data_IF_011484849042
#
_entry.id   IF_011484849042
#
_cell.length_a   1.000
_cell.length_b   1.000
_cell.length_c   1.000
_cell.angle_alpha   90.00
_cell.angle_beta   90.00
_cell.angle_gamma   90.00
#
_symmetry.space_group_name_H-M   'P 1'
#
loop_
_entity.id
_entity.type
_entity.pdbx_description
1 polymer ?
#
# COMPACT_ATOMS: atom_id res chain seq x y z
N UNK A 1 -12.91 12.07 19.58
CA UNK A 1 -12.48 10.90 18.53
C UNK A 1 -11.24 11.16 19.45
N UNK A 2 -10.84 10.12 20.48
CA UNK A 2 -9.57 10.23 20.95
C UNK A 2 -8.23 10.05 19.92
N UNK A 3 -6.44 10.49 20.35
CA UNK A 3 -5.76 9.93 19.48
C UNK A 3 -5.29 9.01 19.05
N UNK A 4 -5.48 8.13 19.86
CA UNK A 4 -5.49 6.61 19.97
C UNK A 4 -6.37 6.16 19.62
N UNK A 5 -7.32 6.15 19.02
CA UNK A 5 -8.35 6.23 18.26
C UNK A 5 -8.28 6.09 16.68
N UNK A 6 -8.01 7.38 16.66
CA UNK A 6 -7.61 8.01 15.13
C UNK A 6 -5.71 7.47 14.60
N UNK A 7 -4.84 6.96 15.39
CA UNK A 7 -3.93 6.14 14.79
C UNK A 7 -4.61 4.68 14.64
N UNK A 8 -5.19 4.24 15.08
CA UNK A 8 -5.83 2.90 15.13
C UNK A 8 -6.46 2.86 13.81
N UNK A 9 -7.62 3.10 13.83
CA UNK A 9 -8.42 4.05 12.62
C UNK A 9 -7.50 3.71 11.28
N UNK A 10 -6.30 4.56 11.21
CA UNK A 10 -5.52 5.18 10.16
C UNK A 10 -5.34 3.68 9.60
N UNK A 11 -4.80 2.71 10.68
CA UNK A 11 -3.88 1.93 10.52
C UNK A 11 -1.84 2.37 10.27
N UNK A 12 -1.77 3.23 10.67
CA UNK A 12 -0.91 4.04 10.33
C UNK A 12 0.63 3.13 10.43
N UNK A 13 0.35 2.24 10.96
CA UNK A 13 1.43 1.20 10.99
C UNK A 13 2.25 0.72 9.64
N UNK A 14 1.24 1.20 8.72
CA UNK A 14 1.46 0.59 7.07
C UNK A 14 1.70 1.94 6.31
N UNK A 15 1.78 3.22 6.70
CA UNK A 15 2.12 4.19 5.97
C UNK A 15 3.49 4.17 5.53
N UNK A 16 4.51 3.85 5.96
CA UNK A 16 6.18 3.38 5.49
C UNK A 16 5.88 2.66 4.26
N UNK A 17 4.67 1.78 3.96
CA UNK A 17 4.64 1.18 2.79
C UNK A 17 3.97 2.08 1.55
N UNK A 18 3.68 2.84 1.93
CA UNK A 18 3.00 4.28 1.06
C UNK A 18 3.99 5.06 0.54
N UNK A 19 5.03 5.22 1.63
CA UNK A 19 6.46 5.78 0.80
C UNK A 19 7.18 5.47 0.39
N UNK A 20 7.41 4.24 0.71
CA UNK A 20 7.94 3.33 -0.02
C UNK A 20 7.81 3.08 -1.62
N UNK A 21 6.47 3.26 -1.69
CA UNK A 21 5.56 3.24 -2.94
C UNK A 21 6.02 4.57 -3.78
N UNK A 22 5.87 5.50 -3.38
CA UNK A 22 6.56 6.77 -4.09
C UNK A 22 7.44 7.00 -4.51
N UNK A 23 8.49 6.03 -3.52
CA UNK A 23 9.70 6.43 -3.99
C UNK A 23 10.07 5.59 -5.27
N UNK A 24 9.37 4.00 -5.16
CA UNK A 24 9.58 3.41 -6.23
C UNK A 24 9.49 3.95 -7.35
N UNK A 25 7.59 3.88 -7.52
CA UNK A 25 6.98 4.98 -8.43
C UNK A 25 8.11 5.86 -9.01
N UNK A 26 8.29 7.23 -8.65
CA UNK A 26 8.94 8.14 -8.70
C UNK A 26 10.66 7.63 -9.59
N UNK A 27 11.50 6.33 -8.86
CA UNK A 27 12.66 6.05 -9.40
C UNK A 27 11.89 5.35 -10.27
N UNK A 28 11.41 4.39 -10.85
CA UNK A 28 10.68 3.71 -11.82
C UNK A 28 10.40 4.50 -13.28
N UNK A 29 10.19 6.13 -12.37
CA UNK A 29 9.71 6.94 -13.83
C UNK A 29 10.89 7.71 -14.39
N UNK A 30 12.18 7.84 -13.76
CA UNK A 30 13.05 8.84 -13.81
C UNK A 30 14.17 8.39 -13.40
N UNK A 31 14.54 7.63 -12.36
CA UNK A 31 15.67 7.79 -11.29
C UNK A 31 15.63 8.09 -10.13
N UNK A 32 15.37 9.50 -10.44
CA UNK A 32 15.21 10.55 -9.09
C UNK A 32 13.89 11.34 -8.48
N UNK A 33 14.03 11.57 -7.83
CA UNK A 33 12.80 12.76 -7.55
C UNK A 33 13.28 13.62 -6.30
N UNK A 34 12.76 15.29 -6.73
CA UNK A 34 13.15 15.90 -5.75
C UNK A 34 12.95 15.64 -4.56
N UNK A 35 13.56 16.29 -3.66
CA UNK A 35 13.10 16.08 -1.90
C UNK A 35 11.77 17.25 -1.89
N UNK A 36 11.73 17.87 -1.86
CA UNK A 36 10.61 18.48 -1.44
C UNK A 36 8.80 18.30 -2.08
N UNK A 37 9.24 17.70 -3.32
CA UNK A 37 8.15 16.43 -4.54
C UNK A 37 7.81 15.48 -3.68
N UNK A 38 8.96 14.77 -3.07
CA UNK A 38 8.81 13.74 -2.87
C UNK A 38 8.01 13.54 -1.60
N UNK A 39 8.45 14.61 -0.72
CA UNK A 39 7.88 15.16 0.97
C UNK A 39 6.07 15.80 0.30
N UNK A 40 5.46 16.20 -0.19
CA UNK A 40 4.42 16.14 -0.59
C UNK A 40 3.49 15.52 -1.36
N UNK A 41 4.11 14.90 -1.85
CA UNK A 41 3.86 13.60 -2.50
C UNK A 41 3.22 12.34 -1.32
N UNK A 42 4.45 12.40 -0.57
CA UNK A 42 4.23 10.94 0.67
C UNK A 42 3.13 11.85 1.73
N UNK A 43 2.91 13.16 1.56
CA UNK A 43 2.40 13.71 2.59
C UNK A 43 0.78 13.62 1.77
N UNK A 44 0.21 14.20 0.74
CA UNK A 44 -0.73 13.89 -0.12
C UNK A 44 -1.25 12.06 -0.18
N UNK A 45 -0.34 11.64 -0.45
CA UNK A 45 -0.63 10.03 -0.58
C UNK A 45 -0.99 9.80 0.97
N UNK A 46 -0.57 9.73 1.86
CA UNK A 46 -0.81 9.60 3.34
C UNK A 46 -1.92 10.25 3.55
N UNK A 47 -2.45 11.26 3.33
CA UNK A 47 -3.99 11.39 3.56
C UNK A 47 -4.97 10.79 3.09
N UNK A 48 -4.90 10.58 1.83
CA UNK A 48 -5.25 9.45 0.97
C UNK A 48 -5.57 8.34 1.25
N UNK A 49 -4.62 7.43 1.51
CA UNK A 49 -4.55 6.23 2.39
C UNK A 49 -5.60 6.39 3.55
N UNK A 50 -4.72 8.13 4.89
CA UNK A 50 -5.37 7.40 6.28
C UNK A 50 -7.25 7.63 5.74
N UNK A 51 -7.46 8.22 4.94
CA UNK A 51 -8.85 8.82 4.94
C UNK A 51 -9.73 7.58 3.88
N UNK A 52 -9.27 6.18 2.95
CA UNK A 52 -9.35 4.97 3.04
C UNK A 52 -9.62 4.13 3.93
N UNK A 53 -8.83 4.44 4.94
CA UNK A 53 -8.73 3.66 6.32
C UNK A 53 -10.19 4.09 7.13
N UNK A 54 -10.32 5.29 7.62
CA UNK A 54 -11.26 6.02 7.65
C UNK A 54 -12.91 5.57 7.67
N UNK A 55 -13.16 5.89 6.32
CA UNK A 55 -14.52 5.29 5.37
C UNK A 55 -14.22 4.01 5.17
N UNK A 56 -13.14 3.13 5.10
CA UNK A 56 -13.52 1.79 5.36
C UNK A 56 -14.44 0.90 6.11
N UNK A 57 -13.87 1.55 7.30
CA UNK A 57 -14.04 1.27 8.81
C UNK A 57 -15.28 2.03 9.02
N UNK A 58 -16.00 3.32 8.49
CA UNK A 58 -17.41 3.96 8.66
C UNK A 58 -18.19 3.25 7.85
N UNK A 59 -17.61 2.68 6.76
CA UNK A 59 -18.94 1.89 5.79
C UNK A 59 -18.81 0.48 6.37
N UNK A 60 -18.08 0.09 7.06
CA UNK A 60 -18.03 -1.33 7.32
C UNK A 60 -18.88 -1.39 8.76
N UNK A 61 -19.05 -0.04 9.52
CA UNK A 61 -19.58 -0.18 11.13
C UNK A 61 -20.67 -1.17 11.38
N UNK A 62 -21.48 -1.65 10.65
CA UNK A 62 -22.55 -2.37 11.01
C UNK A 62 -21.86 -4.17 10.90
N UNK A 63 -20.81 -4.20 10.17
CA UNK A 63 -20.31 -5.75 9.84
C UNK A 63 -19.67 -5.69 11.10
N UNK A 64 -19.13 -4.61 11.62
CA UNK A 64 -17.55 -4.56 12.69
C UNK A 64 -18.45 -4.80 13.82
N UNK A 65 -19.52 -4.48 14.02
CA UNK A 65 -20.41 -4.10 15.07
C UNK A 65 -21.06 -5.97 15.64
N UNK A 66 -20.58 -6.11 14.84
CA UNK A 66 -21.52 -7.94 14.80
C UNK A 66 -19.86 -8.78 15.20
N UNK A 67 -18.87 -8.29 14.75
CA UNK A 67 -17.28 -9.40 13.85
C UNK A 67 -16.53 -8.83 15.04
N UNK A 68 -16.01 -7.27 15.17
CA UNK A 68 -15.27 -7.21 15.90
C UNK A 68 -15.93 -6.07 16.32
N UNK A 69 -16.38 -5.82 17.45
CA UNK A 69 -17.17 -5.23 18.64
C UNK A 69 -16.13 -4.18 19.45
N UNK A 70 -14.95 -4.67 19.32
CA UNK A 70 -14.28 -4.09 19.89
C UNK A 70 -13.25 -2.79 19.01
N UNK A 71 -13.61 -2.59 17.87
CA UNK A 71 -12.97 -1.60 16.76
C UNK A 71 -14.35 -0.52 17.41
N UNK A 72 -13.15 0.60 17.16
CA UNK A 72 -13.43 2.25 17.84
C UNK A 72 -14.67 2.99 17.41
N UNK A 73 -15.26 2.62 16.38
CA UNK A 73 -17.07 2.83 15.95
C UNK A 73 -17.57 2.33 16.57
N UNK A 74 -18.00 0.78 16.57
CA UNK A 74 -18.87 0.25 17.32
C UNK A 74 -18.53 -0.03 19.06
N UNK A 75 -17.47 0.59 19.35
CA UNK A 75 -17.08 0.65 21.12
C UNK A 75 -17.37 2.24 21.21
N UNK A 76 -17.97 2.96 20.78
CA UNK A 76 -18.24 4.24 20.75
C UNK A 76 -17.01 5.29 21.00
N UNK A 77 -15.96 4.94 21.04
CA UNK A 77 -14.78 5.45 20.79
C UNK A 77 -14.76 6.94 19.91
N UNK A 78 -14.83 6.30 18.66
CA UNK A 78 -15.66 7.28 17.80
C UNK A 78 -16.99 7.39 17.50
N UNK A 79 -17.14 8.72 16.96
CA UNK A 79 -19.09 8.59 16.55
C UNK A 79 -18.85 8.65 14.85
N UNK A 80 -19.48 7.64 14.42
CA UNK A 80 -19.52 7.47 13.07
C UNK A 80 -19.63 8.65 11.81
N UNK A 81 -20.57 9.70 12.39
CA UNK A 81 -20.34 11.17 11.38
C UNK A 81 -19.14 12.05 11.38
N UNK A 82 -18.50 11.95 12.75
CA UNK A 82 -16.81 12.46 12.81
C UNK A 82 -15.98 11.74 12.03
N UNK A 83 -16.08 9.94 11.93
CA UNK A 83 -15.51 9.43 11.26
C UNK A 83 -15.52 9.53 9.83
N UNK A 84 -17.10 9.76 8.78
CA UNK A 84 -16.87 9.87 7.76
C UNK A 84 -16.70 11.52 7.60
N UNK A 85 -16.45 12.47 8.25
CA UNK A 85 -16.62 14.04 7.61
C UNK A 85 -14.81 14.07 8.05
N UNK A 86 -14.40 13.73 8.83
CA UNK A 86 -12.65 13.15 9.20
C UNK A 86 -12.03 12.95 7.51
N UNK A 87 -12.66 11.56 7.26
CA UNK A 87 -12.45 10.14 6.28
C UNK A 87 -12.59 11.42 5.15
N UNK A 88 -13.79 11.67 4.44
CA UNK A 88 -13.97 12.88 3.21
C UNK A 88 -12.92 14.27 3.28
N UNK A 89 -12.93 15.06 4.76
CA UNK A 89 -12.04 16.09 4.89
C UNK A 89 -10.49 15.71 4.45
N UNK A 90 -9.91 14.68 4.69
CA UNK A 90 -8.38 13.98 4.90
C UNK A 90 -8.40 13.99 3.17
N UNK A 91 -9.73 13.25 2.52
CA UNK A 91 -9.36 13.27 1.00
C UNK A 91 -9.30 14.18 -0.14
N UNK A 92 -9.95 15.44 0.67
CA UNK A 92 -9.96 16.69 0.02
C UNK A 92 -8.38 17.52 0.20
N UNK A 93 -8.16 17.10 1.25
CA UNK A 93 -6.70 18.24 1.81
C UNK A 93 -5.95 17.48 1.13
N UNK A 94 -5.86 16.13 1.02
CA UNK A 94 -4.95 14.83 -0.05
C UNK A 94 -4.93 15.21 -1.47
N UNK A 95 -6.35 15.45 -2.12
CA UNK A 95 -6.12 16.18 -3.65
C UNK A 95 -5.82 17.22 -3.95
N UNK A 96 -5.83 18.19 -2.47
CA UNK A 96 -5.44 19.57 -2.63
C UNK A 96 -3.72 19.34 -3.13
N UNK A 97 -3.27 18.80 -2.01
CA UNK A 97 -1.53 18.26 -2.29
C UNK A 97 -1.33 17.93 -3.25
N UNK A 98 -2.00 17.16 -4.12
CA UNK A 98 -1.51 16.74 -5.35
C UNK A 98 -1.52 17.61 -6.57
N UNK A 99 -2.90 17.73 -5.97
CA UNK A 99 -3.34 19.26 -7.40
C UNK A 99 -1.71 20.41 -6.83
N UNK A 100 -1.19 20.58 -6.03
CA UNK A 100 -0.58 21.65 -5.94
C UNK A 100 1.07 21.04 -6.67
N UNK A 101 1.20 19.85 -5.97
CA UNK A 101 2.34 19.29 -7.07
C UNK A 101 2.49 19.37 -8.21
N UNK A 102 1.02 18.68 -8.63
CA UNK A 102 0.51 18.76 -10.49
C UNK A 102 1.03 20.11 -10.85
N UNK A 103 1.05 21.31 -10.09
CA UNK A 103 1.19 22.51 -10.84
C UNK A 103 2.58 22.78 -10.75
N UNK A 104 3.88 22.26 -10.16
CA UNK A 104 5.33 22.56 -9.92
C UNK A 104 6.01 21.32 -10.53
N UNK A 105 5.28 20.22 -11.40
CA UNK A 105 5.99 18.92 -11.34
C UNK A 105 5.65 19.09 -13.07
N UNK A 106 6.43 18.40 -14.06
CA UNK A 106 6.53 18.19 -15.70
C UNK A 106 5.20 17.10 -15.40
N UNK A 107 4.78 16.42 -14.90
CA UNK A 107 3.31 15.69 -14.83
C UNK A 107 2.10 16.56 -15.07
N UNK A 108 2.05 18.09 -14.64
CA UNK A 108 0.89 18.79 -14.24
C UNK A 108 -0.18 17.98 -13.94
N UNK A 109 -1.23 18.45 -14.45
CA UNK A 109 -2.92 17.96 -14.13
C UNK A 109 -2.28 16.20 -14.29
N UNK A 110 -1.42 15.41 -15.14
CA UNK A 110 -1.75 14.19 -14.86
C UNK A 110 -1.78 13.56 -13.28
N UNK A 111 -0.58 14.23 -12.50
CA UNK A 111 -0.85 14.23 -10.93
C UNK A 111 -2.32 13.95 -10.45
N UNK A 112 -2.92 15.41 -10.54
CA UNK A 112 -4.34 15.32 -9.98
C UNK A 112 -4.95 14.10 -10.54
N UNK A 113 -4.78 14.13 -11.61
CA UNK A 113 -6.34 12.96 -12.08
C UNK A 113 -5.54 11.79 -12.03
N UNK A 114 -4.48 11.19 -11.88
CA UNK A 114 -3.99 10.06 -11.04
C UNK A 114 -4.68 9.97 -9.54
N UNK A 115 -3.99 11.06 -9.25
CA UNK A 115 -4.70 11.36 -7.54
C UNK A 115 -6.73 10.94 -7.34
N UNK A 116 -7.07 12.01 -8.18
CA UNK A 116 -8.50 11.55 -8.34
C UNK A 116 -9.13 10.29 -8.75
N UNK A 117 -8.43 9.11 -9.51
CA UNK A 117 -8.36 8.26 -10.05
C UNK A 117 -8.73 7.00 -8.64
N UNK A 118 -7.36 7.74 -7.85
CA UNK A 118 -7.00 7.15 -6.50
C UNK A 118 -8.14 6.69 -5.81
N UNK A 119 -8.20 8.24 -5.18
CA UNK A 119 -9.58 8.43 -4.42
C UNK A 119 -11.22 7.70 -5.03
N UNK A 120 -11.42 7.67 -5.91
CA UNK A 120 -12.64 7.56 -6.43
C UNK A 120 -12.45 5.41 -6.32
N UNK A 121 -11.07 4.75 -6.74
CA UNK A 121 -10.85 3.98 -6.43
C UNK A 121 -10.93 3.11 -5.06
N UNK A 122 -10.36 3.95 -4.04
CA UNK A 122 -10.33 4.11 -2.76
C UNK A 122 -11.83 3.68 -2.38
N UNK A 123 -12.76 5.10 -2.49
CA UNK A 123 -14.07 4.92 -2.34
C UNK A 123 -15.33 3.87 -2.70
N UNK A 124 -14.55 3.21 -4.27
CA UNK A 124 -15.49 1.87 -4.75
C UNK A 124 -15.02 0.71 -3.88
N UNK A 125 -13.52 0.77 -3.55
CA UNK A 125 -13.15 -0.42 -2.50
C UNK A 125 -13.87 -0.27 -1.07
N UNK A 126 -14.01 0.76 -0.38
CA UNK A 126 -14.88 1.35 0.76
C UNK A 126 -16.17 0.90 0.78
N UNK A 127 -17.22 1.09 0.08
CA UNK A 127 -18.08 0.92 -0.33
C UNK A 127 -18.84 -0.55 -0.41
N UNK A 128 -17.99 -1.22 -1.20
CA UNK A 128 -18.85 -2.81 -1.61
C UNK A 128 -17.39 -3.67 -1.60
N UNK A 129 -16.05 -3.72 -1.06
CA UNK A 129 -14.84 -4.75 -0.53
C UNK A 129 -15.60 -6.03 -0.26
N UNK A 130 -16.08 -6.28 0.60
CA UNK A 130 -16.83 -7.04 1.43
C UNK A 130 -17.58 -8.32 0.45
N UNK A 131 -18.46 -8.21 -0.24
CA UNK A 131 -19.48 -8.66 -0.78
C UNK A 131 -19.15 -8.85 -2.56
N UNK A 132 -17.67 -8.36 -3.18
CA UNK A 132 -17.26 -8.00 -4.43
C UNK A 132 -16.18 -9.13 -4.11
N UNK A 133 -15.95 -10.04 -5.36
CA UNK A 133 -15.15 -11.33 -5.73
C UNK A 133 -13.55 -10.54 -6.44
N UNK A 134 -14.06 -9.04 -7.08
CA UNK A 134 -13.09 -8.13 -7.50
C UNK A 134 -12.21 -7.61 -6.80
N UNK A 135 -12.92 -7.30 -4.80
CA UNK A 135 -11.77 -6.39 -4.12
C UNK A 135 -10.34 -6.10 -3.86
N UNK A 136 -9.92 -7.87 -4.27
CA UNK A 136 -7.62 -7.66 -4.12
C UNK A 136 -8.02 -6.82 -5.14
N UNK A 137 -8.74 -6.52 -6.42
CA UNK A 137 -8.11 -6.47 -7.97
C UNK A 137 -8.27 -4.45 -7.30
N UNK A 138 -9.35 -4.32 -7.41
CA UNK A 138 -9.67 -3.01 -6.42
C UNK A 138 -8.42 -2.38 -5.91
N UNK A 139 -8.58 -3.18 -4.38
CA UNK A 139 -6.90 -2.76 -3.74
C UNK A 139 -5.87 -3.11 -4.74
N UNK A 140 -5.13 -3.58 -5.48
CA UNK A 140 -3.99 -3.49 -5.95
C UNK A 140 -4.11 -2.70 -6.91
N UNK A 141 -5.16 -1.73 -7.76
CA UNK A 141 -5.32 -0.79 -8.51
C UNK A 141 -4.92 0.53 -7.89
N UNK A 142 -5.10 0.54 -6.23
CA UNK A 142 -4.91 1.45 -5.69
C UNK A 142 -3.59 2.25 -4.97
N UNK A 143 -3.26 0.73 -5.15
CA UNK A 143 -1.59 0.87 -5.02
C UNK A 143 -0.92 1.28 -6.30
N UNK A 144 -1.24 0.46 -7.44
CA UNK A 144 -0.74 1.03 -8.95
C UNK A 144 -1.09 2.56 -8.69
N UNK A 145 -1.80 2.93 -8.77
CA UNK A 145 -1.89 4.37 -8.91
C UNK A 145 -1.43 5.26 -7.98
N UNK A 146 -0.60 4.97 -6.65
CA UNK A 146 0.10 5.58 -6.22
C UNK A 146 1.63 5.78 -6.77
N UNK A 147 1.77 4.55 -7.52
CA UNK A 147 2.95 4.32 -8.71
C UNK A 147 2.64 5.65 -9.56
N UNK A 148 1.80 5.75 -10.22
CA UNK A 148 1.27 6.30 -10.95
C UNK A 148 1.07 7.50 -10.99
N UNK A 149 0.69 8.28 -10.04
CA UNK A 149 0.91 9.66 -9.56
C UNK A 149 2.17 10.16 -8.91
N UNK A 150 3.10 8.85 -8.12
CA UNK A 150 4.44 9.26 -8.43
C UNK A 150 5.57 9.73 -9.83
N UNK A 151 5.12 8.72 -10.48
CA UNK A 151 5.76 8.47 -11.84
C UNK A 151 5.56 9.79 -12.36
N UNK A 152 4.17 10.11 -12.61
CA UNK A 152 3.55 11.11 -12.97
C UNK A 152 4.60 12.89 -12.61
N UNK A 153 4.50 12.73 -11.41
CA UNK A 153 5.21 13.60 -10.51
C UNK A 153 6.73 13.99 -11.75
N UNK A 154 7.38 13.01 -11.80
CA UNK A 154 8.82 13.57 -12.28
C UNK A 154 9.01 13.25 -13.71
N UNK A 155 8.17 12.86 -14.41
CA UNK A 155 7.48 12.10 -16.26
C UNK A 155 6.49 12.94 -16.75
N UNK A 156 6.97 12.97 -17.50
CA UNK A 156 5.59 13.59 -18.56
C UNK A 156 4.90 12.42 -19.25
N UNK A 157 5.76 11.22 -19.43
CA UNK A 157 4.95 9.79 -20.17
C UNK A 157 5.77 9.06 -19.16
N UNK A 158 4.90 7.72 -18.72
CA UNK A 158 5.63 6.45 -18.50
C UNK A 158 6.26 5.87 -18.76
N UNK A 159 7.70 5.09 -18.38
CA UNK A 159 7.84 4.61 -18.92
C UNK A 159 8.01 3.11 -18.54
N UNK A 160 8.01 2.31 -19.28
CA UNK A 160 7.56 0.89 -19.26
C UNK A 160 8.81 -0.14 -18.15
N UNK A 161 9.68 0.50 -17.56
CA UNK A 161 9.83 -0.02 -16.15
C UNK A 161 8.99 0.23 -14.88
N UNK A 162 8.52 1.36 -14.90
CA UNK A 162 7.54 1.88 -13.80
C UNK A 162 6.23 0.69 -14.15
N UNK A 163 5.62 0.74 -15.71
CA UNK A 163 4.71 0.23 -15.90
C UNK A 163 4.99 -1.45 -15.26
N UNK A 164 5.47 -1.81 -16.06
CA UNK A 164 6.14 -3.68 -15.40
C UNK A 164 6.48 -3.56 -14.20
N UNK A 165 6.98 -2.94 -13.34
CA UNK A 165 7.04 -2.80 -12.10
C UNK A 165 5.45 -2.70 -11.42
N UNK A 166 5.11 -1.55 -11.89
CA UNK A 166 3.56 -1.51 -11.38
C UNK A 166 2.75 -2.63 -11.61
N UNK A 167 2.75 -3.76 -12.64
CA UNK A 167 2.18 -4.61 -12.61
C UNK A 167 2.76 -5.81 -11.73
N UNK A 168 4.17 -6.18 -11.62
CA UNK A 168 4.46 -6.93 -10.59
C UNK A 168 3.89 -6.45 -9.08
N UNK A 169 3.83 -5.40 -8.62
CA UNK A 169 3.21 -4.82 -7.34
C UNK A 169 1.56 -4.89 -7.74
N UNK A 170 0.83 -5.13 -8.86
CA UNK A 170 -0.64 -5.46 -8.65
C UNK A 170 -0.85 -6.87 -8.68
N UNK A 171 0.14 -7.51 -9.00
CA UNK A 171 0.20 -9.21 -9.08
C UNK A 171 0.75 -9.54 -7.47
N UNK A 172 1.77 -9.06 -6.68
CA UNK A 172 1.47 -9.05 -5.15
C UNK A 172 0.47 -8.52 -4.37
N UNK A 173 -0.13 -7.62 -4.67
CA UNK A 173 -1.51 -7.05 -4.12
C UNK A 173 -2.71 -7.69 -4.22
N UNK A 174 -2.66 -8.54 -5.16
CA UNK A 174 -4.09 -9.64 -5.46
C UNK A 174 -4.00 -10.77 -4.82
N UNK A 175 -2.21 -11.15 -4.28
CA UNK A 175 -2.60 -11.86 -3.72
C UNK A 175 -2.59 -11.95 -1.99
N UNK A 176 -1.84 -11.14 -1.84
CA UNK A 176 -1.59 -10.54 -0.21
C UNK A 176 -3.29 -9.91 0.13
N UNK A 177 -3.74 -9.26 -0.44
CA UNK A 177 -5.56 -9.13 -0.46
C UNK A 177 -6.23 -10.10 -0.50
N UNK A 178 -6.09 -11.46 -1.55
CA UNK A 178 -7.41 -12.26 -1.32
C UNK A 178 -7.06 -13.02 -0.10
N UNK A 179 -5.38 -13.11 0.38
CA UNK A 179 -5.18 -13.88 2.08
C UNK A 179 -5.88 -12.94 2.79
N UNK A 180 -6.03 -11.32 2.74
CA UNK A 180 -6.37 -10.96 3.78
C UNK A 180 -7.81 -10.94 4.06
N UNK A 181 -8.63 -11.35 3.08
CA UNK A 181 -10.24 -11.72 3.06
C UNK A 181 -10.59 -13.14 3.86
N UNK A 182 -9.26 -13.78 3.91
CA UNK A 182 -9.61 -14.91 4.76
C UNK A 182 -9.23 -15.22 6.12
N UNK A 183 -8.58 -13.86 7.26
CA UNK A 183 -7.94 -14.03 8.06
C UNK A 183 -9.05 -14.03 9.34
N UNK A 184 -10.39 -14.01 8.86
CA UNK A 184 -11.32 -13.78 9.79
C UNK A 184 -11.62 -15.44 9.99
N UNK A 185 -11.28 -16.00 8.88
CA UNK A 185 -12.07 -17.11 8.63
C UNK A 185 -11.02 -18.13 9.06
N UNK A 186 -9.53 -17.58 9.51
CA UNK A 186 -8.24 -18.13 10.02
C UNK A 186 -7.90 -19.71 8.84
N UNK A 187 -8.14 -19.50 7.74
CA UNK A 187 -7.75 -20.34 6.49
C UNK A 187 -7.76 -19.72 5.40
N UNK A 188 -6.81 -19.54 4.28
CA UNK A 188 -7.22 -19.08 3.32
C UNK A 188 -7.58 -20.48 2.15
N UNK A 189 -8.55 -19.67 1.61
CA UNK A 189 -9.26 -20.08 0.02
C UNK A 189 -8.58 -21.01 -0.52
N UNK A 190 -9.25 -20.69 -1.49
CA UNK A 190 -8.59 -21.57 -3.27
C UNK A 190 -7.18 -21.14 -3.25
N UNK A 191 -6.08 -21.80 -3.00
CA UNK A 191 -4.35 -20.76 -3.32
C UNK A 191 -4.04 -20.13 -4.66
N UNK A 192 -4.86 -20.85 -5.68
CA UNK A 192 -4.44 -20.37 -6.93
C UNK A 192 -4.24 -18.52 -6.85
N UNK A 193 -4.79 -17.34 -6.33
CA UNK A 193 -4.53 -16.04 -6.17
C UNK A 193 -3.56 -15.90 -5.47
N UNK A 194 -2.58 -16.78 -4.78
CA UNK A 194 -1.46 -16.51 -4.10
C UNK A 194 -0.34 -17.01 -4.99
N UNK A 195 -0.65 -17.66 -6.16
CA UNK A 195 0.60 -17.90 -7.55
C UNK A 195 0.81 -16.76 -7.92
N UNK A 196 -0.06 -15.84 -7.72
CA UNK A 196 0.12 -14.36 -8.09
C UNK A 196 1.15 -13.51 -7.34
N UNK A 197 1.81 -13.60 -5.93
CA UNK A 197 2.48 -13.79 -5.48
C UNK A 197 4.17 -14.18 -5.99
N UNK A 198 4.48 -15.05 -7.04
CA UNK A 198 5.47 -15.46 -7.82
C UNK A 198 6.08 -14.60 -8.74
N UNK A 199 5.14 -13.17 -9.48
CA UNK A 199 5.15 -12.55 -10.11
C UNK A 199 6.20 -12.17 -9.81
N UNK A 200 6.44 -10.67 -9.11
CA UNK A 200 7.19 -10.17 -8.76
C UNK A 200 8.66 -11.05 -8.31
N UNK A 201 8.86 -11.90 -8.00
CA UNK A 201 9.77 -12.65 -7.70
C UNK A 201 10.03 -12.90 -8.82
N UNK A 202 9.72 -13.27 -10.38
CA UNK A 202 10.49 -13.94 -11.54
C UNK A 202 10.66 -12.60 -12.00
N UNK A 203 9.90 -11.71 -12.06
CA UNK A 203 10.96 -10.21 -12.41
C UNK A 203 11.68 -9.61 -11.83
N UNK A 204 12.19 -9.61 -10.50
CA UNK A 204 13.29 -9.08 -9.54
C UNK A 204 14.46 -10.07 -9.72
N UNK A 205 14.09 -11.25 -10.29
CA UNK A 205 15.67 -11.87 -10.91
C UNK A 205 16.16 -11.24 -11.65
N UNK A 206 15.50 -10.78 -13.08
CA UNK A 206 16.27 -10.39 -14.44
C UNK A 206 16.49 -9.12 -14.48
N UNK A 207 16.00 -8.09 -13.45
CA UNK A 207 16.63 -7.20 -12.74
C UNK A 207 17.69 -6.47 -12.13
N UNK A 208 17.49 -7.64 -11.21
CA UNK A 208 18.50 -7.20 -10.17
C UNK A 208 20.08 -8.05 -10.18
N UNK A 209 20.32 -8.90 -11.34
CA UNK A 209 21.41 -9.55 -11.90
C UNK A 209 22.80 -8.91 -11.60
N UNK A 210 22.35 -7.61 -12.09
CA UNK A 210 23.83 -6.46 -11.87
C UNK A 210 24.10 -5.81 -11.13
N UNK A 211 22.92 -5.54 -10.13
CA UNK A 211 23.46 -4.90 -9.07
C UNK A 211 23.18 -5.82 -7.61
N UNK A 212 24.45 -6.10 -6.90
CA UNK A 212 24.73 -6.80 -5.84
C UNK A 212 23.55 -6.59 -4.64
N UNK A 213 23.42 -5.13 -4.66
CA UNK A 213 22.30 -4.62 -3.24
C UNK A 213 21.04 -5.07 -3.70
N UNK A 214 20.62 -5.02 -5.01
CA UNK A 214 19.25 -5.72 -5.95
C UNK A 214 19.43 -6.80 -5.43
N UNK A 215 20.19 -7.47 -6.03
CA UNK A 215 20.06 -9.05 -5.66
C UNK A 215 19.96 -9.35 -4.40
N UNK A 216 20.66 -8.76 -3.13
CA UNK A 216 20.50 -9.27 -1.93
C UNK A 216 19.15 -8.80 -1.46
N UNK A 217 18.70 -8.12 -1.74
CA UNK A 217 17.42 -7.22 -1.30
C UNK A 217 16.22 -8.26 -1.75
N UNK A 218 16.37 -8.86 -3.19
CA UNK A 218 15.39 -9.39 -3.85
C UNK A 218 15.55 -10.63 -3.36
N UNK A 219 16.53 -11.49 -2.73
CA UNK A 219 16.86 -12.82 -2.07
C UNK A 219 16.01 -12.56 -1.11
N UNK A 220 16.29 -12.01 -0.15
CA UNK A 220 15.84 -11.65 1.15
C UNK A 220 14.19 -11.49 0.80
N UNK A 221 13.30 -10.55 -0.31
CA UNK A 221 12.20 -10.76 -0.34
C UNK A 221 11.51 -11.80 -0.84
N UNK A 222 12.16 -12.63 -1.50
CA UNK A 222 12.10 -14.23 -2.19
C UNK A 222 11.79 -15.07 -0.55
N UNK A 223 12.48 -15.22 -0.14
CA UNK A 223 12.55 -15.68 1.75
C UNK A 223 11.52 -15.10 2.00
N UNK A 224 11.34 -14.17 2.31
CA UNK A 224 10.23 -13.16 3.24
C UNK A 224 9.05 -13.52 2.56
N UNK A 225 8.55 -13.86 1.93
CA UNK A 225 7.34 -13.63 0.70
C UNK A 225 7.45 -15.17 0.96
N UNK A 226 7.78 -16.27 1.22
CA UNK A 226 7.84 -17.95 1.07
C UNK A 226 7.56 -17.90 2.19
N UNK A 227 8.41 -17.42 3.78
CA UNK A 227 8.16 -17.42 5.20
C UNK A 227 6.40 -16.91 5.52
N UNK A 228 6.42 -16.18 4.80
CA UNK A 228 5.18 -15.39 5.21
C UNK A 228 3.82 -16.83 4.33
N UNK A 229 4.21 -16.76 3.06
CA UNK A 229 3.15 -18.07 2.79
C UNK A 229 2.96 -19.46 3.31
N UNK A 230 4.37 -19.53 3.75
CA UNK A 230 3.89 -21.07 4.96
C UNK A 230 3.60 -20.68 6.33
N UNK A 231 3.42 -19.44 7.06
CA UNK A 231 2.52 -18.94 8.29
C UNK A 231 1.18 -18.83 7.32
N UNK A 232 0.47 -18.18 6.58
CA UNK A 232 -0.48 -18.70 6.03
C UNK A 232 -0.96 -19.90 5.98
N UNK A 233 -0.30 -20.85 5.50
CA UNK A 233 -0.35 -22.14 5.15
C UNK A 233 -0.71 -22.99 6.78
N UNK A 234 -0.10 -22.61 7.86
CA UNK A 234 -0.51 -23.12 9.26
C UNK A 234 -1.60 -22.33 10.22
N UNK A 235 -2.40 -21.56 9.20
CA UNK A 235 -3.76 -21.34 9.71
C UNK A 235 -3.94 -20.86 11.39
N UNK A 236 -5.04 -20.56 11.23
CA UNK A 236 -5.53 -20.17 12.98
C UNK A 236 -5.30 -18.84 13.01
N UNK A 237 -4.62 -18.25 14.20
CA UNK A 237 -4.71 -16.63 14.65
C UNK A 237 -3.14 -16.44 13.73
N UNK A 238 -2.46 -17.54 12.75
CA UNK A 238 -0.97 -16.74 12.23
C UNK A 238 -1.57 -16.62 10.98
N UNK A 239 -2.65 -16.62 10.23
CA UNK A 239 -2.71 -16.01 8.88
C UNK A 239 -2.94 -14.70 8.84
N UNK A 240 -3.39 -13.60 9.88
CA UNK A 240 -3.57 -12.50 9.76
C UNK A 240 -1.78 -11.84 10.53
N UNK A 241 -0.99 -12.75 10.63
CA UNK A 241 0.66 -13.22 10.96
C UNK A 241 1.46 -13.27 9.70
N UNK A 242 0.94 -13.63 8.61
CA UNK A 242 1.49 -13.86 7.36
C UNK A 242 0.74 -12.97 6.52
N UNK A 243 -0.30 -12.38 6.78
CA UNK A 243 -0.77 -11.15 6.09
C UNK A 243 0.15 -9.56 6.32
N UNK A 244 0.37 -9.57 7.71
CA UNK A 244 0.89 -8.53 8.39
C UNK A 244 2.47 -8.69 7.48
N UNK A 245 2.98 -9.51 7.60
CA UNK A 245 4.36 -9.95 7.16
C UNK A 245 4.24 -9.60 5.49
N UNK A 246 3.39 -9.83 4.73
CA UNK A 246 2.98 -9.77 3.37
C UNK A 246 2.68 -8.15 2.95
N UNK A 247 2.06 -7.13 3.95
CA UNK A 247 2.04 -5.87 4.14
C UNK A 247 3.19 -5.25 4.41
N UNK A 248 4.20 -5.97 5.27
CA UNK A 248 5.55 -4.87 5.18
C UNK A 248 6.06 -5.30 3.87
N UNK A 249 6.12 -6.44 3.30
CA UNK A 249 7.11 -7.27 2.38
C UNK A 249 6.56 -6.27 1.07
N UNK A 250 5.74 -5.34 0.95
CA UNK A 250 5.53 -4.34 -0.39
C UNK A 250 6.85 -3.99 -0.20
N UNK A 251 7.48 -2.90 0.48
CA UNK A 251 8.62 -2.67 0.89
C UNK A 251 10.08 -2.21 0.79
N UNK A 252 10.13 -4.20 0.98
CA UNK A 252 10.93 -4.99 0.14
C UNK A 252 11.10 -4.81 -1.40
N UNK A 253 9.77 -5.33 -2.14
CA UNK A 253 9.92 -5.00 -3.31
C UNK A 253 9.94 -3.79 -3.95
N UNK A 254 9.56 -2.80 -3.43
CA UNK A 254 10.05 -1.35 -3.71
C UNK A 254 11.39 -0.94 -3.49
N UNK A 255 12.00 -1.54 -2.41
CA UNK A 255 13.55 -1.83 -2.39
C UNK A 255 14.32 -2.09 -3.47
N UNK A 256 13.54 -3.56 -3.64
CA UNK A 256 14.23 -4.88 -4.64
C UNK A 256 14.52 -3.49 -6.22
N UNK A 257 13.04 -3.22 -6.73
CA UNK A 257 13.13 -2.34 -7.78
C UNK A 257 14.14 -1.44 -7.93
N UNK A 258 14.22 -0.13 -6.91
CA UNK A 258 14.81 1.29 -6.97
C UNK A 258 16.17 0.75 -6.70
N UNK A 259 16.65 -0.28 -5.95
CA UNK A 259 17.88 -0.91 -5.82
C UNK A 259 18.82 -1.39 -7.56
N UNK A 260 17.51 -2.16 -8.27
CA UNK A 260 17.62 -2.66 -9.68
C UNK A 260 17.85 -1.55 -10.87
N UNK A 261 17.05 -0.43 -10.74
CA UNK A 261 17.11 0.88 -10.76
C UNK A 261 19.02 1.88 -10.94
N UNK A 262 19.53 1.49 -10.11
CA UNK A 262 20.59 1.78 -9.78
C UNK A 262 20.79 2.96 -8.22
N UNK A 263 19.07 3.17 -7.71
CA UNK A 263 19.58 4.23 -6.63
C UNK A 263 19.47 3.68 -5.29
N UNK A 264 20.99 3.10 -5.00
CA UNK A 264 21.70 2.63 -3.87
C UNK A 264 20.71 3.80 -2.52
N UNK A 265 20.98 5.03 -2.30
CA UNK A 265 20.50 5.10 -1.09
C UNK A 265 18.72 5.55 -0.71
N UNK A 266 18.19 5.65 -1.75
CA UNK A 266 17.14 5.36 -2.00
C UNK A 266 16.06 3.94 -1.54
N UNK A 267 16.82 3.19 -2.34
CA UNK A 267 16.28 1.25 -1.50
C UNK A 267 16.70 1.21 -0.53
N UNK A 268 17.90 2.05 0.40
CA UNK A 268 18.35 1.53 1.81
C UNK A 268 17.02 2.68 2.64
N UNK A 269 16.21 3.29 2.16
CA UNK A 269 15.40 4.30 2.50
C UNK A 269 14.01 3.42 2.68
N UNK A 270 13.60 2.40 1.59
CA UNK A 270 12.46 1.69 1.28
C UNK A 270 12.87 0.44 2.07
N UNK A 271 14.19 -0.12 2.46
CA UNK A 271 14.34 -1.13 3.44
C UNK A 271 14.11 -0.47 4.88
N UNK A 272 14.41 0.79 4.98
CA UNK A 272 13.99 1.75 6.32
C UNK A 272 12.38 1.46 6.55
N UNK A 273 11.68 1.54 5.51
CA UNK A 273 10.34 1.78 5.56
C UNK A 273 9.69 0.32 5.69
N UNK A 274 10.51 -1.08 5.64
CA UNK A 274 10.15 -2.05 5.70
C UNK A 274 10.43 -2.64 6.99
N UNK A 275 11.42 -1.80 7.80
CA UNK A 275 11.75 -2.49 9.35
C UNK A 275 10.78 -1.25 9.95
N UNK A 276 10.34 0.18 9.41
CA UNK A 276 9.13 0.63 10.19
C UNK A 276 8.20 -0.15 10.11
N UNK A 277 7.97 -0.22 9.14
CA UNK A 277 6.51 -1.25 9.02
C UNK A 277 6.76 -2.23 10.21
N UNK A 278 7.24 -3.22 10.26
CA UNK A 278 7.18 -4.51 11.39
C UNK A 278 7.16 -3.78 12.70
N UNK A 279 7.94 -2.59 12.73
CA UNK A 279 8.16 -2.00 14.64
C UNK A 279 7.09 -1.25 14.88
N UNK A 280 6.00 -0.07 13.82
CA UNK A 280 5.22 0.27 14.26
C UNK A 280 3.91 -0.82 14.35
N UNK A 281 4.04 -2.01 13.43
CA UNK A 281 2.45 -2.90 13.42
C UNK A 281 2.87 -3.48 14.94
N UNK A 282 4.42 -3.59 15.98
CA UNK A 282 3.73 -4.06 17.38
C UNK A 282 3.01 -3.35 18.45
N UNK A 283 2.87 -1.91 17.48
CA UNK A 283 1.97 -1.14 18.44
C UNK A 283 0.52 -1.00 17.71
N UNK A 284 0.50 -0.82 16.81
CA UNK A 284 -0.79 -0.51 15.86
C UNK A 284 -0.72 -1.77 14.88
N UNK A 285 -1.68 -2.35 15.34
CA UNK A 285 -1.82 -3.88 14.31
C UNK A 285 -2.05 -3.31 12.88
N UNK A 286 -1.73 -4.52 11.91
CA UNK A 286 -1.33 -3.93 10.32
C UNK A 286 -3.27 -3.96 9.99
N UNK A 287 -4.18 -4.85 10.35
CA UNK A 287 -5.63 -5.11 9.98
C UNK A 287 -6.59 -5.39 11.19
#
# INVERSE_FOLDING_TARGET
MTPAAALKLGRVSNLPTVWSNVLAGAVLAAGAVDVLVAFWLMAGLSLLYVAGMYLNDAFDHRIDAIERPERPIPSGQASLPTVFAAGFGLLAVGLGLLAWVGQTTIGGWKVTASGAALAVAVLVYDWHHKNNAWSPVVMAVCRVLVYVTAGFAVAAVLPVRLVAGAAALFCYLIGLTYAARFEAAGAVGRPWPLLLLAVPLAYGIGASLDNPLGLAVHIFFIAWVLRSVLILRTGGTHVSSGVAALIAGISLLDASMIASAGETSLAILAIGCFLATIALQRRVPAT
#
